data_IF_754522225129
#
_entry.id   IF_754522225129
#
_cell.length_a   1.000
_cell.length_b   1.000
_cell.length_c   1.000
_cell.angle_alpha   90.00
_cell.angle_beta   90.00
_cell.angle_gamma   90.00
#
_symmetry.space_group_name_H-M   'P 1'
#
loop_
_entity.id
_entity.type
_entity.pdbx_description
1 polymer ?
#
# COMPACT_ATOMS: atom_id res chain seq x y z
N UNK A 1 21.38 8.47 0.42
CA UNK A 1 21.97 9.71 -0.11
C UNK A 1 22.17 10.12 -1.18
N UNK A 2 21.12 10.59 -1.88
CA UNK A 2 21.01 11.11 -3.05
C UNK A 2 21.45 12.84 -3.43
N UNK A 3 22.29 12.73 -4.77
CA UNK A 3 22.81 13.69 -4.67
C UNK A 3 21.27 15.17 -5.57
N UNK A 4 22.14 16.10 -4.35
CA UNK A 4 21.03 17.36 -4.61
C UNK A 4 21.10 17.99 -5.77
N UNK A 5 20.65 17.84 -6.52
CA UNK A 5 20.65 18.65 -8.31
C UNK A 5 20.64 19.94 -7.99
N UNK A 6 21.58 20.58 -8.03
CA UNK A 6 20.91 22.57 -8.16
C UNK A 6 20.31 22.96 -9.13
N UNK A 7 18.93 22.61 -9.22
CA UNK A 7 17.85 23.07 -10.59
C UNK A 7 18.13 24.49 -10.46
N UNK A 8 18.58 24.89 -11.64
CA UNK A 8 18.42 26.27 -12.07
C UNK A 8 16.38 26.68 -12.50
N UNK A 9 15.94 27.53 -13.34
CA UNK A 9 14.60 27.56 -13.28
C UNK A 9 14.16 26.19 -13.38
N UNK A 10 12.68 25.57 -13.24
CA UNK A 10 11.81 24.70 -13.07
C UNK A 10 11.04 24.59 -14.00
N UNK A 11 11.01 24.63 -15.31
CA UNK A 11 9.95 24.40 -16.30
C UNK A 11 9.43 23.20 -16.15
N UNK A 12 8.24 23.22 -15.98
CA UNK A 12 7.46 21.70 -15.69
C UNK A 12 6.22 21.55 -16.92
N UNK A 13 6.34 19.97 -17.78
CA UNK A 13 5.80 20.20 -19.00
C UNK A 13 4.96 18.63 -18.11
N UNK A 14 3.36 18.74 -18.39
CA UNK A 14 2.25 18.09 -17.91
C UNK A 14 2.08 17.07 -19.38
N UNK A 15 2.04 15.75 -19.20
CA UNK A 15 1.86 14.75 -19.55
C UNK A 15 0.77 13.77 -19.28
N UNK A 16 -0.24 13.89 -19.90
CA UNK A 16 -1.29 13.41 -19.41
C UNK A 16 -1.31 11.58 -20.48
N UNK A 17 -1.05 10.15 -19.74
CA UNK A 17 -1.01 9.27 -20.10
C UNK A 17 -2.26 8.24 -19.79
N UNK A 18 -3.36 8.44 -20.35
CA UNK A 18 -4.61 7.39 -20.12
C UNK A 18 -4.97 7.57 -18.47
N UNK A 19 -5.53 8.68 -17.86
CA UNK A 19 -6.03 9.20 -16.80
C UNK A 19 -7.58 8.72 -16.52
N UNK A 20 -7.90 9.24 -15.50
CA UNK A 20 -9.24 9.74 -15.02
C UNK A 20 -9.33 11.23 -14.64
N UNK A 21 -8.45 11.89 -15.22
CA UNK A 21 -8.22 13.59 -14.56
C UNK A 21 -7.77 13.99 -13.58
N UNK A 22 -8.18 13.44 -12.15
CA UNK A 22 -8.30 13.88 -10.91
C UNK A 22 -6.53 13.70 -10.27
N UNK A 23 -5.47 13.35 -10.95
CA UNK A 23 -4.37 14.07 -10.75
C UNK A 23 -4.11 15.32 -11.72
N UNK A 24 -4.84 15.43 -12.39
CA UNK A 24 -4.61 16.74 -13.47
C UNK A 24 -4.65 17.69 -12.80
N UNK A 25 -6.19 17.87 -12.02
CA UNK A 25 -7.05 18.51 -11.28
C UNK A 25 -5.90 18.91 -10.28
N UNK A 26 -5.51 18.00 -8.99
CA UNK A 26 -4.50 18.36 -8.63
C UNK A 26 -3.32 19.02 -8.30
N UNK A 27 -2.99 18.97 -9.90
CA UNK A 27 -1.41 19.57 -10.14
C UNK A 27 -2.06 20.71 -10.52
N UNK A 28 -3.40 21.18 -11.30
CA UNK A 28 -3.34 22.57 -11.40
C UNK A 28 -4.03 23.41 -10.03
N UNK A 29 -4.64 22.55 -8.88
CA UNK A 29 -4.78 23.35 -8.21
C UNK A 29 -3.12 23.77 -6.90
N UNK A 30 -2.15 22.95 -7.81
CA UNK A 30 -0.91 23.45 -6.93
C UNK A 30 -0.61 24.95 -7.39
N UNK A 31 -1.44 25.26 -8.65
CA UNK A 31 -0.83 26.53 -9.09
C UNK A 31 -1.43 27.59 -9.05
N UNK A 32 -2.73 27.43 -7.58
CA UNK A 32 -3.85 28.92 -7.08
C UNK A 32 -2.61 29.01 -6.18
N UNK A 33 -2.97 30.97 -6.22
CA UNK A 33 -1.97 31.41 -5.31
C UNK A 33 -1.42 31.21 -3.80
N UNK A 34 -2.23 30.27 -3.11
CA UNK A 34 -2.60 29.65 -2.21
C UNK A 34 -1.49 29.18 -1.38
N UNK A 35 -0.70 28.00 -2.36
CA UNK A 35 0.42 27.08 -2.68
C UNK A 35 1.43 27.41 -2.69
N UNK A 36 1.65 28.96 -2.95
CA UNK A 36 2.99 29.85 -3.53
C UNK A 36 3.88 28.82 -4.16
N UNK A 37 3.69 28.00 -5.14
CA UNK A 37 4.51 26.88 -6.10
C UNK A 37 5.29 27.83 -6.66
N UNK A 38 4.64 28.99 -7.15
CA UNK A 38 5.57 29.88 -8.10
C UNK A 38 7.19 30.52 -7.41
N UNK A 39 6.60 30.51 -6.15
CA UNK A 39 7.96 31.26 -5.34
C UNK A 39 9.12 29.89 -4.76
N UNK A 40 8.84 28.89 -5.57
CA UNK A 40 10.18 27.42 -6.05
C UNK A 40 10.87 27.91 -7.20
N UNK A 41 10.14 28.72 -7.69
CA UNK A 41 10.79 28.95 -9.15
C UNK A 41 10.02 28.20 -10.07
N UNK A 42 9.17 27.38 -10.02
CA UNK A 42 7.94 26.23 -10.87
C UNK A 42 7.88 27.46 -11.54
N UNK A 43 7.70 26.93 -13.10
CA UNK A 43 6.67 27.82 -14.19
C UNK A 43 6.16 25.99 -14.85
N UNK A 44 5.15 26.09 -15.29
CA UNK A 44 4.26 25.79 -16.50
C UNK A 44 4.48 25.91 -17.49
N UNK A 45 4.29 25.28 -18.44
CA UNK A 45 4.95 25.72 -20.12
C UNK A 45 4.71 24.31 -20.67
N UNK A 46 3.40 25.27 -22.35
CA UNK A 46 3.28 24.45 -23.28
C UNK A 46 3.96 23.74 -23.60
N UNK A 47 4.79 24.15 -24.69
CA UNK A 47 5.67 23.40 -25.18
C UNK A 47 6.88 22.43 -24.40
N UNK A 48 7.05 20.83 -24.58
CA UNK A 48 7.78 20.30 -24.12
C UNK A 48 9.03 21.05 -24.36
N UNK A 49 10.05 21.10 -25.50
CA UNK A 49 10.88 22.23 -25.66
C UNK A 49 11.28 23.08 -24.96
N UNK A 50 10.25 23.59 -23.88
CA UNK A 50 10.59 24.52 -23.18
C UNK A 50 10.90 24.12 -21.85
N UNK A 51 10.68 22.76 -21.61
CA UNK A 51 10.81 22.27 -19.91
C UNK A 51 11.82 21.49 -19.71
N UNK A 52 12.40 21.63 -18.62
CA UNK A 52 13.58 20.42 -18.14
C UNK A 52 12.81 18.96 -16.80
N UNK A 53 11.54 19.61 -16.60
CA UNK A 53 10.82 19.05 -15.73
C UNK A 53 9.64 17.89 -16.81
N UNK A 54 9.48 16.44 -16.60
CA UNK A 54 8.43 16.28 -17.26
C UNK A 54 7.52 15.19 -15.51
N UNK A 55 6.08 16.28 -15.87
CA UNK A 55 5.46 15.42 -14.80
C UNK A 55 4.34 14.76 -15.59
N UNK A 56 4.21 13.29 -15.25
CA UNK A 56 3.33 12.11 -15.62
C UNK A 56 2.15 11.88 -15.41
N UNK A 57 1.07 11.84 -15.64
CA UNK A 57 -0.28 11.22 -14.75
C UNK A 57 -0.96 10.06 -15.77
N UNK A 58 -1.35 9.05 -15.15
CA UNK A 58 -2.01 8.07 -15.61
C UNK A 58 -1.26 6.82 -16.24
N UNK A 59 -1.71 5.74 -16.82
CA UNK A 59 -0.96 4.60 -17.16
C UNK A 59 0.19 4.83 -18.66
N UNK A 60 0.52 4.23 -19.18
CA UNK A 60 1.00 3.90 -20.72
C UNK A 60 0.16 3.20 -21.08
N UNK A 61 -0.19 4.11 -22.45
CA UNK A 61 -1.26 3.18 -23.19
C UNK A 61 -0.32 2.31 -24.75
N UNK A 62 -0.74 1.67 -25.17
CA UNK A 62 -0.14 1.63 -26.69
C UNK A 62 -0.31 2.42 -27.64
N UNK A 63 -1.14 3.37 -27.32
CA UNK A 63 -1.56 4.58 -28.57
C UNK A 63 -0.60 5.90 -27.97
N UNK A 64 -0.62 5.60 -26.40
CA UNK A 64 -0.05 7.11 -26.18
C UNK A 64 1.54 6.92 -26.17
N UNK A 65 2.03 5.86 -26.08
CA UNK A 65 3.24 5.17 -25.82
C UNK A 65 4.40 6.17 -27.19
N UNK A 66 4.16 6.24 -28.45
CA UNK A 66 4.80 7.16 -29.10
C UNK A 66 5.68 8.66 -28.76
N UNK A 67 4.00 8.81 -28.42
CA UNK A 67 3.89 10.47 -28.03
C UNK A 67 4.57 10.50 -26.31
N UNK A 68 4.51 9.67 -25.61
CA UNK A 68 5.54 10.03 -24.84
C UNK A 68 7.08 9.52 -24.85
N UNK A 69 7.67 8.68 -25.75
CA UNK A 69 8.86 8.61 -25.67
C UNK A 69 9.43 9.91 -26.65
N UNK A 70 8.29 10.76 -27.89
CA UNK A 70 9.14 11.93 -28.36
C UNK A 70 8.68 13.01 -27.59
N UNK A 71 7.91 13.03 -26.55
CA UNK A 71 7.57 14.39 -25.77
C UNK A 71 8.99 14.32 -24.56
N UNK A 72 9.15 12.66 -23.87
CA UNK A 72 10.41 12.67 -23.46
C UNK A 72 12.01 13.14 -23.84
N UNK A 73 12.13 12.62 -25.43
CA UNK A 73 13.04 13.37 -26.43
C UNK A 73 13.23 15.17 -26.27
N UNK A 74 12.25 15.85 -26.44
CA UNK A 74 11.95 16.79 -26.59
C UNK A 74 12.18 17.86 -25.42
N UNK A 75 12.47 17.27 -23.94
CA UNK A 75 12.86 17.90 -23.05
C UNK A 75 14.41 17.87 -22.69
N UNK A 76 14.42 19.65 -22.39
CA UNK A 76 15.92 19.62 -22.26
C UNK A 76 16.62 19.18 -20.91
N UNK A 77 17.69 18.79 -20.47
CA UNK A 77 18.52 18.39 -19.53
C UNK A 77 18.91 19.60 -18.34
N UNK A 78 18.95 19.48 -17.62
CA UNK A 78 18.58 17.80 -16.71
C UNK A 78 17.23 17.66 -17.07
N UNK A 79 17.20 16.66 -17.35
CA UNK A 79 15.51 15.68 -17.40
C UNK A 79 15.04 15.55 -16.52
N UNK A 80 14.09 15.94 -15.44
CA UNK A 80 13.22 15.03 -14.49
C UNK A 80 12.08 14.76 -14.34
N UNK A 81 11.83 13.83 -14.32
CA UNK A 81 10.18 13.07 -14.41
C UNK A 81 9.89 12.51 -12.82
N UNK A 82 9.08 12.63 -13.01
CA UNK A 82 8.32 12.56 -11.80
C UNK A 82 6.85 12.00 -12.08
N UNK A 83 6.41 11.20 -11.82
CA UNK A 83 5.23 10.08 -11.70
C UNK A 83 4.46 10.66 -10.79
N UNK A 84 3.25 10.89 -11.20
CA UNK A 84 2.30 11.64 -10.02
C UNK A 84 0.81 10.54 -10.22
N UNK A 85 0.74 10.00 -8.87
CA UNK A 85 -1.08 9.30 -8.40
C UNK A 85 -0.40 7.98 -9.36
N UNK A 86 -1.39 6.98 -8.35
CA UNK A 86 -0.91 5.55 -8.59
C UNK A 86 -1.27 4.77 -10.37
N UNK A 87 -1.91 5.43 -11.35
CA UNK A 87 -1.72 4.96 -12.56
C UNK A 87 -0.50 5.11 -13.18
N UNK A 88 0.27 6.20 -12.80
CA UNK A 88 1.36 6.10 -13.32
C UNK A 88 2.47 5.69 -12.39
N UNK A 89 2.38 4.93 -11.33
CA UNK A 89 3.11 4.28 -10.93
C UNK A 89 2.93 2.31 -11.09
N UNK A 90 2.38 2.49 -11.40
CA UNK A 90 1.32 0.73 -11.30
C UNK A 90 0.55 0.79 -12.15
N UNK A 91 0.01 1.53 -13.08
CA UNK A 91 -1.21 1.25 -14.07
C UNK A 91 -2.34 0.96 -13.16
N UNK A 92 -2.27 0.61 -11.84
CA UNK A 92 -3.28 0.88 -10.63
C UNK A 92 -4.43 -0.12 -11.44
N UNK A 93 -5.59 0.43 -11.13
CA UNK A 93 -6.89 -0.58 -11.77
C UNK A 93 -7.32 -0.82 -13.65
N UNK A 94 -6.14 -0.47 -14.22
CA UNK A 94 -5.74 -0.47 -15.70
C UNK A 94 -4.46 -1.70 -15.50
N UNK A 95 -4.44 -1.91 -14.92
CA UNK A 95 -2.98 -2.94 -15.00
C UNK A 95 -2.97 -4.08 -16.01
N UNK A 96 -4.22 -4.90 -15.87
CA UNK A 96 -4.18 -5.59 -16.72
C UNK A 96 -5.33 -5.34 -18.06
N UNK A 97 -5.30 -4.21 -18.06
CA UNK A 97 -6.42 -4.07 -19.51
C UNK A 97 -5.80 -3.83 -20.87
N UNK A 98 -6.05 -4.59 -21.74
CA UNK A 98 -5.52 -4.86 -22.99
C UNK A 98 -5.04 -3.46 -23.98
N UNK A 99 -5.56 -2.31 -23.45
CA UNK A 99 -5.10 -1.02 -24.36
C UNK A 99 -3.45 -0.53 -23.33
N UNK A 100 -3.27 -1.38 -22.22
CA UNK A 100 -1.99 -0.84 -21.54
C UNK A 100 -0.92 -1.60 -21.76
N UNK A 101 0.12 -0.81 -21.46
CA UNK A 101 1.84 -1.18 -22.10
C UNK A 101 2.43 -1.42 -20.47
N UNK A 102 1.88 -0.62 -19.50
CA UNK A 102 2.13 -0.58 -18.08
C UNK A 102 2.30 0.36 -17.68
N UNK A 103 3.19 0.60 -16.74
CA UNK A 103 3.59 2.13 -15.85
C UNK A 103 4.57 2.75 -17.04
N UNK A 104 4.35 4.21 -16.59
CA UNK A 104 5.26 4.30 -17.84
C UNK A 104 6.93 4.85 -17.64
N UNK A 105 7.64 3.91 -16.70
CA UNK A 105 9.00 3.86 -16.17
C UNK A 105 8.97 2.52 -17.18
N UNK A 106 7.98 2.01 -17.87
CA UNK A 106 8.65 0.87 -18.66
C UNK A 106 8.90 1.33 -19.82
N UNK A 107 8.31 2.65 -20.26
CA UNK A 107 9.04 3.15 -21.39
C UNK A 107 9.72 4.19 -21.59
N UNK A 108 10.10 4.81 -20.40
CA UNK A 108 11.05 6.28 -20.27
C UNK A 108 11.61 6.31 -18.73
N UNK A 109 12.61 6.64 -18.31
CA UNK A 109 13.36 7.09 -17.03
C UNK A 109 12.26 7.46 -15.98
N UNK A 110 11.90 7.07 -14.81
CA UNK A 110 11.31 7.73 -14.02
C UNK A 110 12.09 8.23 -12.46
N UNK A 111 12.70 9.51 -12.16
CA UNK A 111 13.19 9.59 -10.97
C UNK A 111 12.48 9.52 -10.07
N UNK A 112 11.34 10.05 -9.79
CA UNK A 112 10.74 9.86 -8.64
C UNK A 112 8.85 9.82 -8.84
N UNK A 113 8.70 9.88 -7.64
CA UNK A 113 6.92 8.49 -8.03
C UNK A 113 6.08 9.63 -6.82
N UNK A 114 5.21 9.87 -6.56
CA UNK A 114 4.11 10.54 -5.55
C UNK A 114 2.62 9.70 -5.83
N UNK A 115 2.49 8.86 -4.58
CA UNK A 115 1.31 7.89 -4.65
C UNK A 115 0.47 8.49 -4.19
N UNK A 116 -0.59 8.45 -4.24
CA UNK A 116 -2.18 9.47 -4.66
C UNK A 116 -2.95 8.60 -5.59
N UNK A 117 -4.20 8.17 -4.87
CA UNK A 117 -5.31 8.44 -6.03
C UNK A 117 -6.86 9.05 -5.73
N UNK A 118 -6.44 10.53 -5.64
CA UNK A 118 -5.23 11.22 -6.50
C UNK A 118 -4.62 11.80 -4.99
N UNK A 119 -3.30 12.14 -5.24
CA UNK A 119 -2.66 12.72 -4.53
C UNK A 119 -2.99 14.14 -3.85
N UNK A 120 -3.19 14.19 -2.86
CA UNK A 120 -3.39 15.88 -2.40
C UNK A 120 -2.41 16.95 -3.07
N UNK A 121 -3.09 18.23 -3.05
CA UNK A 121 -1.73 19.30 -3.94
C UNK A 121 -0.43 19.26 -2.86
N UNK A 122 -0.82 19.62 -1.10
CA UNK A 122 -0.22 19.59 -0.48
C UNK A 122 0.94 18.20 -0.20
N UNK A 123 0.82 17.22 -0.91
CA UNK A 123 1.84 16.06 -0.93
C UNK A 123 2.65 16.38 -1.87
N UNK A 124 2.04 16.97 -3.57
CA UNK A 124 2.36 16.95 -4.27
C UNK A 124 3.83 18.57 -4.37
N UNK A 125 3.07 19.16 -3.96
CA UNK A 125 3.98 20.37 -3.40
C UNK A 125 5.48 20.18 -2.71
N UNK A 126 4.89 19.24 -1.70
CA UNK A 126 5.73 19.42 -0.85
C UNK A 126 6.98 18.24 -1.36
N UNK A 127 6.29 16.90 -1.71
CA UNK A 127 7.56 16.46 -3.11
C UNK A 127 8.49 17.15 -4.01
N UNK A 128 7.99 18.00 -4.65
CA UNK A 128 8.62 19.43 -5.72
C UNK A 128 9.54 19.79 -4.61
N UNK A 129 9.19 20.72 -3.66
CA UNK A 129 10.08 21.43 -2.72
C UNK A 129 11.01 20.36 -2.21
N UNK A 130 10.91 18.74 -1.69
CA UNK A 130 11.51 18.37 -1.69
C UNK A 130 12.68 17.85 -2.11
N UNK A 131 12.22 17.59 -3.78
CA UNK A 131 13.21 17.46 -4.62
C UNK A 131 14.72 18.61 -5.20
N UNK A 132 13.74 19.53 -4.80
CA UNK A 132 14.70 20.75 -5.10
C UNK A 132 15.32 20.79 -3.97
N UNK A 133 15.33 20.33 -2.50
CA UNK A 133 15.76 20.66 -1.48
C UNK A 133 15.72 22.14 -1.00
N UNK A 134 14.36 22.66 -1.10
CA UNK A 134 13.22 23.50 -1.05
C UNK A 134 12.99 23.28 0.36
N UNK A 135 12.46 24.56 1.44
CA UNK A 135 12.00 24.33 2.32
C UNK A 135 10.52 25.04 2.45
N UNK A 136 9.53 24.75 2.67
CA UNK A 136 7.76 25.44 2.31
C UNK A 136 7.22 25.55 4.33
N UNK A 137 6.82 26.66 4.01
CA UNK A 137 6.21 27.02 5.55
C UNK A 137 4.55 26.23 5.42
N UNK A 138 4.68 24.88 6.19
CA UNK A 138 3.40 24.13 6.67
C UNK A 138 2.62 24.81 7.34
N UNK A 139 2.63 26.11 7.63
CA UNK A 139 2.19 26.52 9.01
C UNK A 139 0.46 27.07 8.87
N UNK A 140 -0.07 27.37 7.70
CA UNK A 140 -1.52 27.01 7.27
C UNK A 140 -2.27 26.51 7.52
N UNK A 141 -3.61 26.55 7.90
CA UNK A 141 -4.66 25.55 8.43
C UNK A 141 -4.97 24.08 7.46
N UNK A 142 -4.57 24.76 6.00
CA UNK A 142 -5.06 23.71 4.77
C UNK A 142 -3.73 22.57 4.75
N UNK A 143 -2.48 22.83 5.71
CA UNK A 143 -2.04 21.79 5.77
C UNK A 143 -2.00 20.60 6.49
N UNK A 144 -3.00 21.11 7.32
CA UNK A 144 -3.56 19.75 8.33
C UNK A 144 -4.56 19.09 7.63
N UNK A 145 -4.82 17.93 7.64
CA UNK A 145 -5.73 16.64 7.45
C UNK A 145 -6.88 17.06 8.47
N UNK A 146 -8.00 17.30 7.80
CA UNK A 146 -9.18 17.29 8.02
C UNK A 146 -9.41 15.98 8.70
N UNK A 147 -10.34 15.68 10.21
CA UNK A 147 -10.75 14.75 10.42
C UNK A 147 -11.29 13.56 9.25
N UNK A 148 -10.59 12.11 9.59
CA UNK A 148 -11.44 11.31 8.77
C UNK A 148 -10.35 11.16 7.73
N UNK A 149 -9.48 11.77 7.13
CA UNK A 149 -8.58 11.68 6.34
C UNK A 149 -7.96 10.71 6.28
N UNK A 150 -7.24 10.31 4.80
CA UNK A 150 -7.30 8.69 4.94
C UNK A 150 -6.08 8.59 4.15
N UNK A 151 -4.76 8.73 4.70
CA UNK A 151 -3.38 8.94 4.52
C UNK A 151 -2.88 7.22 4.60
N UNK A 152 -1.25 7.10 4.96
CA UNK A 152 -0.14 6.13 5.41
C UNK A 152 -0.82 5.42 6.53
N UNK A 153 -0.69 3.90 5.49
CA UNK A 153 -1.34 2.94 7.39
C UNK A 153 -0.21 2.76 8.15
N UNK A 154 -0.50 2.89 9.44
CA UNK A 154 0.08 2.33 10.45
C UNK A 154 -0.14 0.89 10.88
N UNK A 155 0.67 0.35 11.17
CA UNK A 155 0.56 -0.95 11.59
C UNK A 155 0.42 -1.03 13.03
N UNK A 156 0.25 -1.45 14.22
CA UNK A 156 0.40 -1.96 15.47
C UNK A 156 0.54 -3.38 15.63
N UNK A 157 2.20 -3.57 15.62
CA UNK A 157 2.58 -5.28 15.47
C UNK A 157 2.40 -5.88 16.41
N UNK A 158 1.54 -5.38 17.49
CA UNK A 158 1.22 -5.97 18.90
C UNK A 158 -0.32 -7.06 18.56
N UNK A 159 -1.08 -6.14 18.10
CA UNK A 159 -1.92 -6.75 17.66
C UNK A 159 -2.24 -7.47 16.03
N UNK A 160 -1.38 -6.90 15.56
CA UNK A 160 -1.68 -7.55 13.97
C UNK A 160 -1.82 -9.17 14.36
N UNK A 161 -2.65 -10.10 13.87
CA UNK A 161 -2.65 -11.58 13.68
C UNK A 161 -2.54 -12.12 12.44
N UNK A 162 -2.07 -11.27 11.76
CA UNK A 162 -1.68 -12.19 10.03
C UNK A 162 -2.48 -12.95 9.47
N UNK A 163 -3.91 -12.69 9.71
CA UNK A 163 -5.32 -13.47 9.46
C UNK A 163 -5.24 -12.77 8.06
N UNK A 164 -4.59 -12.32 6.62
CA UNK A 164 -5.03 -11.74 5.44
C UNK A 164 -6.25 -10.99 5.45
N UNK A 165 -7.43 -11.30 6.69
CA UNK A 165 -8.86 -10.40 6.04
C UNK A 165 -8.84 -8.47 5.33
N UNK A 166 -7.65 -8.40 5.58
CA UNK A 166 -6.86 -6.70 5.35
C UNK A 166 -7.02 -7.04 3.07
N UNK A 167 -6.49 -8.06 3.25
CA UNK A 167 -5.90 -8.48 1.91
C UNK A 167 -7.44 -9.29 0.96
N UNK A 168 -8.40 -9.39 1.61
CA UNK A 168 -9.32 -10.12 1.01
C UNK A 168 -10.18 -9.27 0.72
N UNK A 169 -10.28 -7.85 1.46
CA UNK A 169 -11.31 -6.99 1.25
C UNK A 169 -10.53 -5.60 0.19
N UNK A 170 -9.18 -5.98 0.31
CA UNK A 170 -8.69 -4.49 -1.00
C UNK A 170 -9.04 -4.64 -2.00
N UNK A 171 -9.63 -3.87 -2.55
CA UNK A 171 -10.17 -3.69 -4.30
C UNK A 171 -9.20 -3.45 -5.43
N UNK A 172 -8.00 -2.72 -4.43
CA UNK A 172 -7.08 -2.12 -5.14
C UNK A 172 -5.69 -3.25 -5.69
N UNK A 173 -6.22 -4.53 -4.52
CA UNK A 173 -4.90 -5.43 -4.91
C UNK A 173 -3.38 -5.12 -3.98
N UNK A 174 -3.80 -4.04 -3.46
CA UNK A 174 -2.46 -2.91 -2.81
C UNK A 174 -1.99 -4.20 -1.97
N UNK A 175 -2.29 -5.33 -0.72
CA UNK A 175 -2.06 -5.92 0.35
C UNK A 175 -1.91 -7.56 0.27
N UNK A 176 -0.21 -7.48 -0.11
CA UNK A 176 0.45 -8.84 -0.04
C UNK A 176 0.13 -9.85 1.29
N UNK A 177 0.29 -10.63 1.04
CA UNK A 177 0.30 -11.63 2.21
C UNK A 177 0.90 -13.09 1.73
N UNK A 178 2.27 -12.86 2.35
CA UNK A 178 3.86 -13.32 1.60
C UNK A 178 3.58 -14.38 2.76
N UNK A 179 4.08 -15.56 2.72
CA UNK A 179 4.56 -16.86 3.71
C UNK A 179 5.71 -17.06 3.39
N UNK A 180 7.26 -16.87 4.34
CA UNK A 180 8.23 -17.58 4.24
C UNK A 180 8.49 -19.00 4.81
N UNK A 181 9.65 -19.11 5.19
CA UNK A 181 9.59 -20.17 5.96
C UNK A 181 9.47 -20.45 7.40
N UNK A 182 9.38 -19.16 8.61
CA UNK A 182 9.44 -18.55 9.57
C UNK A 182 8.36 -17.90 10.29
N UNK A 183 8.00 -16.52 8.68
CA UNK A 183 7.06 -15.76 9.13
C UNK A 183 6.16 -15.56 7.96
N UNK A 184 5.13 -14.79 8.01
CA UNK A 184 4.46 -14.09 7.28
C UNK A 184 4.49 -12.53 7.20
N UNK A 185 4.41 -11.81 5.85
CA UNK A 185 4.86 -10.49 5.84
C UNK A 185 3.55 -10.53 5.18
N UNK A 186 2.72 -9.16 5.75
CA UNK A 186 1.35 -8.43 5.40
C UNK A 186 2.33 -6.97 4.63
N UNK A 187 1.80 -6.85 3.80
CA UNK A 187 2.81 -5.88 2.91
C UNK A 187 1.57 -4.82 2.18
N UNK A 188 1.73 -3.60 2.46
CA UNK A 188 0.99 -2.69 1.84
C UNK A 188 1.64 -1.72 0.78
N UNK A 189 1.39 -2.06 -1.04
CA UNK A 189 1.71 -1.02 -1.75
C UNK A 189 1.29 0.28 -2.05
N UNK A 190 1.76 1.33 -1.75
CA UNK A 190 1.05 2.16 -1.66
C UNK A 190 0.65 2.65 -3.36
N UNK A 191 1.51 2.13 -4.42
CA UNK A 191 1.38 2.24 -6.00
C UNK A 191 -0.04 1.85 -6.83
N UNK A 192 -0.52 1.36 -5.38
CA UNK A 192 -2.35 0.17 -5.86
C UNK A 192 -3.23 0.65 -4.64
N UNK A 193 -2.63 1.62 -4.06
CA UNK A 193 -3.71 1.52 -2.59
C UNK A 193 -4.52 2.85 -2.85
N UNK A 194 -5.82 2.90 -2.88
CA UNK A 194 -6.74 3.55 -3.27
C UNK A 194 -7.36 4.54 -1.90
N UNK A 195 -6.64 4.09 -0.89
CA UNK A 195 -7.19 4.94 0.04
C UNK A 195 -8.62 4.56 0.84
N UNK A 196 -8.99 3.80 0.49
CA UNK A 196 -10.23 3.69 0.90
C UNK A 196 -10.73 3.21 2.17
N UNK A 197 -10.00 2.71 2.99
CA UNK A 197 -9.81 1.98 4.70
C UNK A 197 -10.72 0.87 4.67
N UNK A 198 -11.05 0.37 3.54
CA UNK A 198 -11.75 -1.13 4.12
C UNK A 198 -11.53 -2.17 4.87
N UNK A 199 -9.81 -1.95 4.29
CA UNK A 199 -8.61 -2.48 4.84
C UNK A 199 -8.78 -2.30 6.80
N UNK A 200 -8.99 -1.56 6.97
CA UNK A 200 -9.02 -0.59 8.49
C UNK A 200 -10.45 -1.19 9.05
N UNK A 201 -11.38 -1.03 8.27
CA UNK A 201 -12.91 -1.55 8.99
C UNK A 201 -12.82 -2.91 9.38
N UNK A 202 -12.05 -3.76 8.28
CA UNK A 202 -12.39 -5.59 8.58
C UNK A 202 -11.25 -5.99 9.22
N UNK A 203 -10.13 -5.04 9.72
CA UNK A 203 -9.20 -5.59 10.78
C UNK A 203 -9.81 -6.19 12.09
N UNK A 204 -9.71 -7.17 12.06
CA UNK A 204 -10.92 -8.14 13.53
C UNK A 204 -10.22 -7.38 14.89
N UNK A 205 -8.96 -7.24 14.79
CA UNK A 205 -8.00 -6.89 15.89
C UNK A 205 -8.18 -5.34 15.52
N UNK A 206 -8.54 -4.22 14.88
CA UNK A 206 -8.30 -3.07 14.84
C UNK A 206 -6.22 -2.95 14.64
N UNK A 207 -5.79 -3.62 14.19
CA UNK A 207 -4.26 -3.38 13.94
C UNK A 207 -3.85 -2.70 12.71
N UNK A 208 -4.54 -2.29 12.25
CA UNK A 208 -4.48 -1.50 10.29
C UNK A 208 -5.41 -0.08 11.04
N UNK A 209 -4.68 1.24 10.62
CA UNK A 209 -5.24 2.26 10.68
C UNK A 209 -4.71 3.26 9.74
N UNK A 210 -5.13 3.64 9.27
CA UNK A 210 -5.02 4.98 7.97
C UNK A 210 -5.34 6.24 8.89
N UNK A 211 -3.40 6.93 8.55
CA UNK A 211 -3.88 7.98 9.22
C UNK A 211 -3.63 9.34 8.45
N UNK A 212 -3.40 10.64 9.15
CA UNK A 212 -3.46 11.95 8.36
C UNK A 212 -2.18 11.93 7.26
N UNK A 213 -0.82 11.02 7.38
CA UNK A 213 0.05 11.40 6.46
C UNK A 213 -0.03 10.67 5.13
N UNK A 214 0.33 12.37 4.23
CA UNK A 214 0.26 11.83 3.02
C UNK A 214 1.43 12.24 2.17
N UNK A 215 2.35 12.27 2.84
CA UNK A 215 3.72 12.44 2.27
C UNK A 215 4.11 11.07 1.94
N UNK A 216 4.22 10.77 0.47
CA UNK A 216 4.67 9.22 0.39
C UNK A 216 5.87 9.77 -0.66
N UNK A 217 6.16 10.76 -1.31
CA UNK A 217 7.22 10.74 -2.03
C UNK A 217 8.54 9.73 -2.01
N UNK A 218 8.39 9.12 -2.92
CA UNK A 218 9.92 7.88 -2.96
C UNK A 218 10.80 8.08 -4.56
N UNK A 219 11.97 7.78 -4.97
CA UNK A 219 12.93 7.49 -6.04
C UNK A 219 12.44 6.19 -6.14
N UNK A 220 11.97 4.97 -5.53
CA UNK A 220 11.53 3.48 -6.04
C UNK A 220 10.23 2.85 -5.88
N UNK A 221 9.88 3.02 -6.91
CA UNK A 221 8.14 2.58 -6.61
C UNK A 221 8.09 1.41 -5.33
N UNK A 222 8.81 0.60 -5.28
CA UNK A 222 8.79 -0.56 -4.44
C UNK A 222 9.35 -0.22 -3.18
N UNK A 223 9.24 0.70 -2.88
CA UNK A 223 9.99 1.58 -1.18
C UNK A 223 8.51 1.81 -1.39
N UNK A 224 7.55 2.43 -1.77
CA UNK A 224 6.33 3.15 -0.95
C UNK A 224 6.27 1.66 -0.75
N UNK A 225 5.86 1.70 0.11
CA UNK A 225 4.75 0.11 0.79
C UNK A 225 5.54 0.44 2.32
N UNK A 226 4.40 -0.35 3.26
CA UNK A 226 4.51 -0.72 4.78
C UNK A 226 4.69 -2.42 4.71
N UNK A 227 5.15 -2.45 5.85
CA UNK A 227 4.90 -4.45 6.34
C UNK A 227 5.00 -4.52 7.39
N UNK A 228 4.38 -5.56 7.77
CA UNK A 228 4.55 -6.13 9.11
C UNK A 228 4.27 -7.47 8.77
N UNK A 229 5.12 -7.94 10.28
CA UNK A 229 5.92 -9.60 10.16
C UNK A 229 4.85 -10.15 11.23
N UNK A 230 4.60 -11.64 11.14
CA UNK A 230 4.21 -12.34 11.94
C UNK A 230 4.72 -13.71 11.86
N UNK A 231 4.76 -14.19 13.33
CA UNK A 231 5.45 -15.28 13.08
C UNK A 231 4.69 -16.84 12.63
N UNK A 232 4.96 -17.96 11.83
CA UNK A 232 4.16 -19.01 11.33
C UNK A 232 4.62 -20.01 12.47
N UNK A 233 3.38 -20.65 13.11
CA UNK A 233 3.69 -21.90 13.72
C UNK A 233 4.15 -23.05 12.85
N UNK A 234 5.09 -23.89 13.63
CA UNK A 234 5.54 -25.13 13.27
C UNK A 234 4.32 -26.31 13.44
N UNK A 235 4.02 -27.05 12.54
CA UNK A 235 3.43 -28.41 12.54
C UNK A 235 4.26 -29.01 13.79
N UNK A 236 3.22 -29.56 14.49
CA UNK A 236 3.84 -30.51 15.55
C UNK A 236 4.05 -32.08 15.40
N UNK A 237 3.15 -32.46 14.09
CA UNK A 237 3.76 -33.73 13.42
C UNK A 237 5.02 -33.76 12.56
N UNK A 238 4.90 -32.62 11.12
CA UNK A 238 5.29 -32.80 10.28
C UNK A 238 6.86 -31.53 10.33
N UNK A 239 6.62 -30.98 10.88
CA UNK A 239 7.24 -29.53 11.89
C UNK A 239 7.40 -28.27 10.57
N UNK A 240 6.55 -28.77 9.52
CA UNK A 240 6.12 -27.50 8.25
C UNK A 240 5.38 -26.49 8.99
N UNK A 241 5.35 -25.07 8.57
CA UNK A 241 4.62 -23.90 8.72
C UNK A 241 3.53 -23.79 7.97
N UNK A 242 2.67 -23.23 8.55
CA UNK A 242 0.87 -22.91 8.10
C UNK A 242 -0.24 -21.88 8.11
N UNK A 243 -0.07 -21.31 9.60
CA UNK A 243 -0.59 -20.43 10.06
C UNK A 243 0.38 -19.53 10.90
N UNK A 244 -0.12 -18.01 11.29
CA UNK A 244 -0.12 -17.31 11.98
C UNK A 244 -0.08 -17.40 13.50
N UNK A 245 1.01 -17.71 14.26
CA UNK A 245 1.03 -17.88 15.99
C UNK A 245 -0.01 -17.17 16.77
N UNK A 246 -0.36 -16.05 16.40
CA UNK A 246 -0.90 -14.36 17.09
C UNK A 246 -2.50 -15.18 16.93
N UNK A 247 -2.50 -15.49 15.63
CA UNK A 247 -4.08 -16.02 15.08
C UNK A 247 -5.06 -17.25 15.98
N UNK A 248 -3.92 -18.23 15.60
CA UNK A 248 -4.23 -19.42 16.82
C UNK A 248 -4.51 -18.73 18.21
N UNK A 249 -3.55 -18.05 18.81
CA UNK A 249 -3.70 -17.25 20.19
C UNK A 249 -5.03 -16.32 20.54
N UNK A 250 -4.75 -15.29 19.16
CA UNK A 250 -6.03 -14.89 19.18
C UNK A 250 -8.03 -15.53 19.57
N UNK A 251 -7.64 -16.79 18.55
CA UNK A 251 -8.58 -17.60 18.51
C UNK A 251 -9.03 -18.16 19.86
N UNK A 252 -7.79 -18.83 20.46
CA UNK A 252 -7.90 -19.32 21.98
C UNK A 252 -8.42 -18.94 22.85
N UNK A 253 -7.89 -17.36 22.87
CA UNK A 253 -8.31 -16.78 23.56
C UNK A 253 -9.85 -16.58 23.55
N UNK A 254 -10.30 -15.98 22.72
CA UNK A 254 -11.74 -15.33 22.34
C UNK A 254 -13.30 -16.90 22.29
N UNK A 255 -12.62 -17.98 22.05
CA UNK A 255 -13.31 -19.35 22.19
C UNK A 255 -13.46 -19.79 23.41
N UNK A 256 -12.09 -20.12 24.12
CA UNK A 256 -11.96 -21.25 25.22
C UNK A 256 -12.05 -19.99 26.25
N UNK A 257 -11.42 -18.30 26.30
CA UNK A 257 -11.62 -18.10 27.23
C UNK A 257 -12.39 -17.08 27.60
N UNK A 258 -13.09 -16.53 26.72
CA UNK A 258 -14.19 -15.14 26.57
C UNK A 258 -15.80 -16.10 26.30
N UNK A 259 -15.65 -16.65 25.03
CA UNK A 259 -17.07 -17.15 24.65
C UNK A 259 -17.47 -18.42 25.53
N UNK A 260 -17.04 -19.62 25.47
CA UNK A 260 -17.40 -20.73 26.03
C UNK A 260 -16.83 -20.90 27.64
N UNK A 261 -17.48 -20.84 28.47
CA UNK A 261 -16.30 -21.10 29.57
C UNK A 261 -16.38 -23.15 30.22
N UNK A 262 -16.96 -23.77 29.56
CA UNK A 262 -16.79 -25.33 29.16
C UNK A 262 -15.92 -25.74 28.52
N UNK A 263 -15.03 -24.72 27.74
CA UNK A 263 -14.10 -25.75 27.08
C UNK A 263 -12.86 -24.89 27.80
N UNK A 264 -12.91 -24.47 29.04
CA UNK A 264 -11.60 -23.80 29.41
C UNK A 264 -10.61 -25.31 29.94
N UNK A 265 -11.73 -25.95 30.42
CA UNK A 265 -11.10 -27.86 30.84
C UNK A 265 -10.47 -28.58 29.38
N UNK A 266 -10.50 -28.37 28.53
CA UNK A 266 -9.81 -28.74 26.94
C UNK A 266 -9.01 -27.87 26.40
N UNK A 267 -8.53 -26.86 27.29
CA UNK A 267 -7.49 -25.57 26.83
C UNK A 267 -6.65 -26.42 26.17
N UNK A 268 -5.66 -27.34 26.81
CA UNK A 268 -4.24 -28.40 26.39
C UNK A 268 -5.03 -28.78 25.05
N UNK A 269 -5.91 -29.62 25.15
CA UNK A 269 -6.26 -30.47 24.01
C UNK A 269 -6.75 -29.45 22.78
N UNK A 270 -7.66 -28.40 22.54
CA UNK A 270 -7.70 -27.76 21.85
C UNK A 270 -6.46 -26.94 21.46
N UNK A 271 -5.42 -26.32 21.78
CA UNK A 271 -4.32 -26.21 21.44
C UNK A 271 -3.47 -27.08 20.79
N UNK A 272 -3.21 -28.33 21.50
CA UNK A 272 -2.41 -29.23 20.76
C UNK A 272 -3.14 -29.61 19.52
N UNK A 273 -4.26 -29.74 19.25
CA UNK A 273 -5.12 -29.74 18.05
C UNK A 273 -4.73 -28.81 16.84
N UNK A 274 -4.73 -27.29 17.67
CA UNK A 274 -4.22 -26.13 16.54
C UNK A 274 -3.27 -26.21 16.47
N UNK A 275 -2.07 -26.84 16.67
CA UNK A 275 -0.74 -27.15 16.69
C UNK A 275 -0.31 -28.26 14.98
N UNK A 276 -1.82 -29.00 14.87
CA UNK A 276 -1.36 -29.73 13.93
C UNK A 276 -1.98 -28.99 12.00
N UNK A 277 -1.12 -29.24 11.27
CA UNK A 277 -1.48 -28.70 10.00
C UNK A 277 -2.50 -29.17 9.40
N UNK A 278 -3.36 -28.51 8.20
CA UNK A 278 -3.96 -29.03 7.55
C UNK A 278 -3.60 -30.72 6.62
N UNK A 279 -2.84 -30.90 6.21
CA UNK A 279 -2.45 -31.90 5.78
C UNK A 279 -2.41 -33.56 7.23
N UNK A 280 -1.51 -33.12 7.76
CA UNK A 280 -1.46 -33.60 8.82
C UNK A 280 -2.67 -34.45 9.63
N UNK A 281 -3.45 -33.05 9.67
CA UNK A 281 -5.35 -33.28 10.30
C UNK A 281 -5.61 -34.34 9.45
N UNK A 282 -5.52 -34.34 8.10
CA UNK A 282 -6.56 -35.19 7.05
C UNK A 282 -5.78 -36.81 6.98
N UNK A 283 -4.83 -37.16 7.98
CA UNK A 283 -4.95 -38.27 8.37
C UNK A 283 -5.20 -39.62 9.34
N UNK A 284 -5.83 -40.26 8.46
CA UNK A 284 -6.88 -41.14 9.68
C UNK A 284 -7.06 -41.13 11.14
N UNK A 285 -5.39 -41.27 11.45
CA UNK A 285 -4.90 -41.54 12.56
C UNK A 285 -5.75 -40.09 14.02
N UNK A 286 -5.56 -38.98 12.95
CA UNK A 286 -5.72 -37.72 13.49
C UNK A 286 -6.91 -37.18 13.40
N UNK A 287 -7.83 -37.59 12.46
CA UNK A 287 -9.59 -37.23 12.40
C UNK A 287 -10.04 -38.28 13.25
N UNK A 288 -9.75 -39.37 14.10
CA UNK A 288 -10.09 -40.48 14.59
C UNK A 288 -10.32 -39.48 16.42
N UNK A 289 -8.90 -39.11 16.36
CA UNK A 289 -8.61 -37.86 17.59
C UNK A 289 -9.43 -36.57 17.79
N UNK A 290 -9.17 -35.86 16.85
CA UNK A 290 -10.26 -35.07 16.54
C UNK A 290 -11.52 -35.26 16.96
N UNK A 291 -12.29 -36.02 16.02
CA UNK A 291 -13.70 -37.31 16.23
C UNK A 291 -14.06 -36.63 17.44
N UNK A 292 -13.26 -37.68 18.26
CA UNK A 292 -13.37 -37.57 19.94
C UNK A 292 -13.53 -36.70 20.70
N UNK A 293 -12.33 -35.57 20.22
CA UNK A 293 -11.99 -34.00 21.01
C UNK A 293 -13.66 -33.71 20.66
N UNK A 294 -13.57 -33.63 19.47
CA UNK A 294 -15.18 -32.66 18.83
C UNK A 294 -16.71 -33.50 20.27
N UNK A 295 -16.53 -34.46 20.10
CA UNK A 295 -17.42 -35.21 20.40
C UNK A 295 -17.87 -34.96 22.05
N UNK A 296 -16.54 -34.88 22.96
CA UNK A 296 -16.62 -34.13 24.14
C UNK A 296 -17.02 -33.44 24.78
N UNK A 297 -16.28 -32.37 23.65
CA UNK A 297 -16.84 -30.48 24.00
C UNK A 297 -18.14 -30.54 23.57
N UNK A 298 -19.10 -31.05 22.53
CA UNK A 298 -20.33 -30.74 22.12
C UNK A 298 -21.44 -31.50 23.07
N UNK A 299 -20.61 -32.50 24.06
CA UNK A 299 -21.42 -33.17 25.45
C UNK A 299 -21.43 -31.84 26.62
N UNK A 300 -20.24 -31.14 26.74
CA UNK A 300 -20.44 -30.23 27.84
C UNK A 300 -20.90 -29.39 27.40
N UNK A 301 -20.87 -28.66 26.27
CA UNK A 301 -21.42 -27.29 25.68
C UNK A 301 -23.08 -27.86 26.09
N UNK A 302 -23.62 -28.76 25.97
CA UNK A 302 -25.16 -28.93 26.44
C UNK A 302 -26.02 -28.89 27.38
N UNK A 303 -24.73 -28.74 28.64
CA UNK A 303 -24.84 -29.77 30.02
C UNK A 303 -24.69 -28.65 30.57
#
# INVERSE_FOLDING_TARGET
MGGCVKVGKISVYRFLSAGCNACDVEILECLVPRYKIADLGVEVVEEPEKANVLILTGAGTVKGRDALLEVYEKINPPKIVIAVGNCSITSNIFEKGYPIVGPPNKLIPVNYYIPGCPPRPQAIIKAVADILGARIEEREDFWQTPEGFRGRHEFNKEKCIGCGACSQICTGDAIDIIDGPDKRIVRIKYGHCTFCAFCQDECPTQALRLTGAYHLLTNDPQTARIENEVDLLKCSICGGTFFPQKQIDWALKRVVEEKVPAYRNFSSSISDAMRICANCRRKIENIKSAKSLLTKLSERARA
#
